data_IF_007888123029
#
_entry.id   IF_007888123029
#
_cell.length_a   1.000
_cell.length_b   1.000
_cell.length_c   1.000
_cell.angle_alpha   90.00
_cell.angle_beta   90.00
_cell.angle_gamma   90.00
#
_symmetry.space_group_name_H-M   'P 1'
#
loop_
_entity.id
_entity.type
_entity.pdbx_description
1 polymer ?
#
# COMPACT_ATOMS: atom_id res chain seq x y z
N UNK A 1 -13.14 11.92 -19.56
CA UNK A 1 -12.12 10.91 -19.16
C UNK A 1 -13.17 9.78 -18.91
N UNK A 2 -12.48 8.35 -18.50
CA UNK A 2 -13.44 7.39 -18.63
C UNK A 2 -13.38 6.87 -16.86
N UNK A 3 -14.80 6.94 -16.42
CA UNK A 3 -14.75 6.51 -15.04
C UNK A 3 -14.37 5.01 -14.93
N UNK A 4 -13.16 4.26 -14.49
CA UNK A 4 -13.07 3.14 -13.80
C UNK A 4 -13.62 2.93 -12.55
N UNK A 5 -14.84 2.02 -12.68
CA UNK A 5 -15.64 1.06 -11.38
C UNK A 5 -15.02 1.17 -9.69
N UNK A 6 -13.56 0.31 -9.91
CA UNK A 6 -12.73 0.25 -8.90
C UNK A 6 -11.54 0.93 -9.43
N UNK A 7 -10.45 1.09 -9.11
CA UNK A 7 -9.62 1.82 -8.46
C UNK A 7 -8.04 0.82 -7.72
N UNK A 8 -7.71 0.43 -8.04
CA UNK A 8 -7.06 -0.22 -7.09
C UNK A 8 -5.12 0.16 -7.32
N UNK A 9 -4.19 0.63 -6.24
CA UNK A 9 -2.92 1.15 -6.30
C UNK A 9 -2.37 -0.24 -5.96
N UNK A 10 -1.36 -0.23 -6.48
CA UNK A 10 -0.05 -1.78 -5.59
C UNK A 10 1.03 -0.76 -5.29
N UNK A 11 1.45 -0.81 -4.34
CA UNK A 11 3.10 -0.35 -4.03
C UNK A 11 3.90 -1.73 -4.12
N UNK A 12 4.87 -2.00 -4.80
CA UNK A 12 5.87 -2.55 -4.55
C UNK A 12 6.96 -1.78 -4.23
N UNK A 13 7.63 -1.94 -2.84
CA UNK A 13 8.69 -0.72 -2.42
C UNK A 13 9.59 -2.16 -1.83
N UNK A 14 11.35 -1.74 -1.64
CA UNK A 14 12.38 -2.37 -1.18
C UNK A 14 12.63 -1.07 -0.28
N UNK A 15 11.94 -0.37 0.73
CA UNK A 15 12.80 -0.19 1.14
C UNK A 15 11.45 1.31 2.00
N UNK A 16 12.66 1.81 2.79
CA UNK A 16 11.92 3.15 3.65
C UNK A 16 11.63 4.49 2.93
N UNK A 17 11.05 5.18 3.50
CA UNK A 17 11.23 6.52 2.74
C UNK A 17 12.64 7.60 2.48
N UNK A 18 13.73 7.44 1.94
CA UNK A 18 14.87 8.24 2.36
C UNK A 18 15.03 9.00 0.56
N UNK A 19 15.40 9.98 0.98
CA UNK A 19 16.44 11.10 0.26
C UNK A 19 17.49 12.40 0.97
N UNK A 20 18.31 11.79 0.53
CA UNK A 20 19.63 12.48 1.41
C UNK A 20 19.40 14.46 1.26
N UNK A 21 19.10 14.54 0.05
CA UNK A 21 18.62 16.07 -0.05
C UNK A 21 17.59 16.38 0.89
N UNK A 22 16.62 16.18 0.72
CA UNK A 22 15.45 16.36 2.11
C UNK A 22 15.84 16.01 3.33
N UNK A 23 16.33 14.81 3.58
CA UNK A 23 16.99 15.03 5.05
C UNK A 23 17.82 16.07 5.59
N UNK A 24 18.62 16.81 4.61
CA UNK A 24 20.04 17.67 4.52
C UNK A 24 19.15 18.89 5.52
N UNK A 25 18.01 19.00 4.85
CA UNK A 25 17.35 20.75 5.62
C UNK A 25 16.31 20.55 6.29
N UNK A 26 15.80 18.99 6.51
CA UNK A 26 14.51 18.96 6.94
C UNK A 26 14.68 18.03 8.95
N UNK A 27 13.65 17.66 9.42
CA UNK A 27 13.54 16.99 10.21
C UNK A 27 13.78 15.53 9.88
N UNK A 28 14.65 14.29 10.69
CA UNK A 28 14.80 13.32 10.18
C UNK A 28 13.38 12.32 9.89
N UNK A 29 12.37 12.78 10.41
CA UNK A 29 10.93 12.23 10.48
C UNK A 29 9.97 12.95 9.36
N UNK A 30 10.96 13.29 8.55
CA UNK A 30 9.80 14.28 7.52
C UNK A 30 9.29 13.50 6.71
N UNK A 31 10.19 12.74 5.55
CA UNK A 31 9.56 11.73 4.60
C UNK A 31 9.05 11.07 5.17
N UNK A 32 8.74 10.18 6.53
CA UNK A 32 7.77 9.39 6.86
C UNK A 32 6.70 10.02 7.81
N UNK A 33 6.42 10.91 8.24
CA UNK A 33 5.61 11.43 8.19
C UNK A 33 4.47 12.05 6.95
N UNK A 34 5.29 12.37 6.11
CA UNK A 34 4.59 12.86 4.87
C UNK A 34 4.09 11.34 3.87
N UNK A 35 4.58 10.47 4.10
CA UNK A 35 4.53 9.00 3.67
C UNK A 35 2.88 8.15 4.17
N UNK A 36 2.97 8.74 5.74
CA UNK A 36 1.74 8.25 6.44
C UNK A 36 0.67 9.43 6.27
N UNK A 37 0.79 10.71 6.01
CA UNK A 37 -0.17 11.70 5.36
C UNK A 37 -0.83 11.22 4.03
N UNK A 38 0.29 10.75 3.09
CA UNK A 38 -0.13 10.61 1.90
C UNK A 38 -1.26 9.13 1.85
N UNK A 39 -0.23 8.55 2.48
CA UNK A 39 -1.39 6.83 2.44
C UNK A 39 -2.47 6.73 3.60
N UNK A 40 -2.63 7.71 4.22
CA UNK A 40 -3.67 8.34 5.39
C UNK A 40 -4.75 8.66 4.74
N UNK A 41 -4.37 9.97 3.03
CA UNK A 41 -5.53 10.41 2.42
C UNK A 41 -5.98 9.59 1.70
N UNK A 42 -5.01 8.64 1.20
CA UNK A 42 -5.35 7.30 0.16
C UNK A 42 -6.28 6.37 0.73
N UNK A 43 -6.03 6.24 1.85
CA UNK A 43 -7.30 4.75 2.01
C UNK A 43 -8.32 5.66 2.67
N UNK A 44 -8.36 7.03 3.39
CA UNK A 44 -9.70 7.53 4.40
C UNK A 44 -10.00 8.43 3.22
N UNK A 45 -9.61 8.59 1.96
CA UNK A 45 -10.54 9.88 1.39
C UNK A 45 -10.49 9.85 -0.41
N UNK A 46 -9.47 8.96 -0.52
CA UNK A 46 -9.74 8.68 -1.86
C UNK A 46 -10.69 7.73 -2.50
N UNK A 47 -11.34 7.19 -3.61
CA UNK A 47 -11.80 6.17 -3.89
C UNK A 47 -10.89 4.58 -4.45
N UNK A 48 -9.51 4.79 -4.06
CA UNK A 48 -8.49 4.07 -4.59
C UNK A 48 -8.15 3.20 -3.43
N UNK A 49 -7.80 1.91 -3.74
CA UNK A 49 -8.25 0.72 -2.98
C UNK A 49 -6.35 0.47 -2.65
N UNK A 50 -5.86 0.93 -1.71
CA UNK A 50 -4.28 0.86 -1.71
C UNK A 50 -3.59 -0.50 -0.68
N UNK A 51 -2.94 -1.57 -1.62
CA UNK A 51 -2.16 -2.17 -1.00
C UNK A 51 -0.78 -2.41 -1.44
N UNK A 52 0.21 -2.96 -0.73
CA UNK A 52 1.40 -2.87 -0.95
C UNK A 52 2.49 -4.16 -0.54
N UNK A 53 3.14 -4.64 -1.35
CA UNK A 53 4.06 -5.40 -1.28
C UNK A 53 5.63 -4.70 -1.11
N UNK A 54 6.02 -5.40 0.35
CA UNK A 54 7.70 -5.15 1.03
C UNK A 54 8.55 -6.01 0.16
N UNK A 55 9.48 -5.88 -0.41
CA UNK A 55 10.38 -6.77 -0.87
C UNK A 55 11.79 -6.64 0.26
N UNK A 56 11.63 -7.64 1.32
CA UNK A 56 12.60 -7.13 2.10
C UNK A 56 13.10 -6.72 3.42
N UNK A 57 11.56 -6.01 3.19
CA UNK A 57 11.62 -4.94 4.37
C UNK A 57 9.74 -4.86 4.45
N UNK A 58 9.67 -4.64 5.87
CA UNK A 58 8.21 -4.10 6.51
C UNK A 58 7.85 -2.81 5.87
N UNK A 59 6.80 -3.35 5.29
CA UNK A 59 6.03 -1.90 4.63
C UNK A 59 4.78 -2.01 5.45
N UNK A 60 4.65 -2.93 6.53
CA UNK A 60 3.13 -3.34 6.81
C UNK A 60 2.73 -2.11 8.20
N UNK A 61 3.77 -2.13 8.52
CA UNK A 61 3.97 -0.77 9.38
C UNK A 61 3.17 1.31 8.96
N UNK A 62 3.11 0.99 7.19
CA UNK A 62 2.56 2.07 6.65
C UNK A 62 1.34 1.62 5.91
N UNK A 63 1.08 0.55 5.92
CA UNK A 63 0.24 0.19 4.37
C UNK A 63 -0.66 -0.78 5.10
N UNK A 64 -2.16 -0.58 5.37
CA UNK A 64 -3.29 -1.20 6.02
C UNK A 64 -2.75 -3.14 5.30
N UNK A 65 -3.05 -2.54 3.84
CA UNK A 65 -3.14 -3.97 3.51
C UNK A 65 -1.93 -4.32 2.61
N UNK A 66 -1.03 -5.12 3.30
CA UNK A 66 0.17 -5.18 2.50
C UNK A 66 0.69 -6.81 3.04
N UNK A 67 1.63 -7.30 2.01
CA UNK A 67 2.74 -8.82 2.46
C UNK A 67 4.23 -8.00 2.68
N UNK A 68 4.81 -8.91 2.89
CA UNK A 68 6.09 -8.62 3.04
C UNK A 68 6.79 -9.92 2.28
N UNK A 69 7.81 -9.62 1.39
CA UNK A 69 8.21 -10.81 0.68
C UNK A 69 9.76 -11.51 1.09
N UNK A 70 10.86 -12.44 1.28
CA UNK A 70 11.71 -12.26 1.15
C UNK A 70 12.85 -11.85 0.12
N UNK A 71 12.07 -11.80 -0.91
CA UNK A 71 12.69 -11.96 -2.72
C UNK A 71 11.45 -12.28 -3.67
N UNK A 72 11.89 -11.30 -4.77
CA UNK A 72 11.65 -11.51 -5.88
C UNK A 72 10.70 -12.33 -6.25
N UNK A 73 10.91 -13.56 -6.36
CA UNK A 73 10.45 -14.71 -7.17
C UNK A 73 9.30 -15.12 -6.39
N UNK A 74 8.77 -14.38 -5.19
CA UNK A 74 7.62 -14.64 -4.20
C UNK A 74 6.75 -13.85 -5.22
N UNK A 75 7.09 -12.81 -5.66
CA UNK A 75 6.45 -11.19 -5.92
C UNK A 75 4.80 -11.89 -6.46
N UNK A 76 5.00 -12.64 -7.78
CA UNK A 76 3.81 -13.01 -8.66
C UNK A 76 3.08 -14.21 -7.64
N UNK A 77 3.43 -14.41 -6.67
CA UNK A 77 2.41 -15.30 -5.45
C UNK A 77 1.69 -14.11 -5.04
N UNK A 78 2.39 -13.15 -4.09
CA UNK A 78 2.03 -12.10 -3.31
C UNK A 78 1.01 -11.09 -4.25
N UNK A 79 1.27 -10.73 -5.25
CA UNK A 79 0.43 -9.91 -5.82
C UNK A 79 -1.02 -10.73 -6.18
N UNK A 80 -0.82 -12.11 -6.38
CA UNK A 80 -2.34 -12.64 -6.75
C UNK A 80 -3.10 -12.89 -5.39
N UNK A 81 -2.27 -13.61 -4.42
CA UNK A 81 -2.85 -13.54 -2.88
C UNK A 81 -3.32 -11.92 -2.50
N UNK A 82 -3.00 -10.90 -2.67
CA UNK A 82 -3.06 -9.48 -2.47
C UNK A 82 -4.40 -8.87 -2.96
N UNK A 83 -4.86 -9.51 -4.24
CA UNK A 83 -5.54 -9.13 -4.93
C UNK A 83 -6.81 -10.27 -5.25
N UNK A 84 -6.66 -11.30 -4.84
CA UNK A 84 -7.54 -11.87 -4.13
C UNK A 84 -8.00 -11.85 -2.68
N UNK A 85 -7.47 -11.44 -1.61
CA UNK A 85 -7.98 -11.05 -0.30
C UNK A 85 -8.60 -9.64 -0.45
N UNK A 86 -8.11 -8.77 -0.74
CA UNK A 86 -8.92 -7.98 -1.79
C UNK A 86 -10.40 -7.92 -1.97
N UNK A 87 -10.71 -8.94 -2.89
CA UNK A 87 -11.95 -9.35 -3.45
C UNK A 87 -12.67 -10.26 -2.64
N UNK A 88 -12.28 -10.98 -1.75
CA UNK A 88 -12.81 -11.42 -0.77
C UNK A 88 -13.61 -10.69 0.53
N UNK A 89 -12.83 -9.83 0.68
CA UNK A 89 -13.21 -9.36 1.55
C UNK A 89 -14.28 -8.33 1.22
N UNK A 90 -14.40 -7.72 0.04
CA UNK A 90 -15.72 -6.95 -0.37
C UNK A 90 -16.72 -7.93 -0.50
N UNK A 91 -16.67 -9.45 -1.13
CA UNK A 91 -17.68 -10.12 -0.74
C UNK A 91 -18.32 -10.41 0.17
N UNK A 92 -17.56 -10.27 1.29
CA UNK A 92 -17.94 -10.17 2.95
C UNK A 92 -18.79 -9.19 3.19
N UNK A 93 -18.07 -7.91 2.75
CA UNK A 93 -18.60 -6.65 3.37
C UNK A 93 -19.73 -7.09 2.50
N UNK A 94 -20.25 -7.17 1.20
CA UNK A 94 -21.54 -7.14 0.36
C UNK A 94 -22.62 -8.16 1.28
N UNK A 95 -22.46 -9.16 1.74
CA UNK A 95 -23.10 -10.00 2.50
C UNK A 95 -23.46 -9.71 3.67
N UNK A 96 -23.02 -8.60 4.58
CA UNK A 96 -23.15 -8.29 5.95
C UNK A 96 -24.04 -7.20 5.58
N UNK A 97 -24.38 -6.70 4.22
CA UNK A 97 -25.46 -5.05 4.20
C UNK A 97 -26.85 -5.68 3.54
N UNK A 98 -26.97 -7.18 2.70
CA UNK A 98 -28.00 -7.73 2.72
C UNK A 98 -28.77 -8.84 3.44
#
# INVERSE_FOLDING_TARGET
ARTEDRRIMLVISDGAPVDDSTLSVNSGSYLEKHLREVIGYIENRSPVELLAIGIGHDVTRYYRRAVTITDVDQLGGAVVGQLTDLFDEDANRRNRVA
#
